data_IF_811953313771
#
_entry.id   IF_811953313771
#
_cell.length_a   1.000
_cell.length_b   1.000
_cell.length_c   1.000
_cell.angle_alpha   90.00
_cell.angle_beta   90.00
_cell.angle_gamma   90.00
#
_symmetry.space_group_name_H-M   'P 1'
#
loop_
_entity.id
_entity.type
_entity.pdbx_description
1 polymer ?
#
# COMPACT_ATOMS: atom_id res chain seq x y z
N UNK A 1 70.00 -0.38 5.66
CA UNK A 1 69.14 0.44 5.12
C UNK A 1 68.13 -0.11 6.26
N UNK A 2 67.70 0.85 7.43
CA UNK A 2 68.06 2.66 7.80
C UNK A 2 67.34 3.92 6.57
N UNK A 3 66.93 4.35 6.79
CA UNK A 3 65.63 4.91 7.14
C UNK A 3 64.64 5.64 7.04
N UNK A 4 63.66 6.33 7.88
CA UNK A 4 63.22 6.62 9.27
C UNK A 4 62.12 6.76 9.96
N UNK A 5 61.87 7.11 10.70
CA UNK A 5 60.04 7.25 11.18
C UNK A 5 59.68 8.76 11.78
N UNK A 6 58.81 9.67 11.54
CA UNK A 6 58.57 10.96 11.58
C UNK A 6 56.79 11.14 12.81
N UNK A 7 57.57 11.72 13.53
CA UNK A 7 56.11 12.21 13.87
C UNK A 7 56.11 14.13 14.81
N UNK A 8 54.90 14.54 14.62
CA UNK A 8 54.66 15.78 14.83
C UNK A 8 53.49 16.20 14.58
N UNK A 9 52.48 16.73 15.75
CA UNK A 9 52.70 17.21 16.98
C UNK A 9 52.92 18.62 16.49
N UNK A 10 51.56 19.73 17.45
CA UNK A 10 51.24 20.76 17.57
C UNK A 10 49.42 21.00 17.07
N UNK A 11 48.54 21.41 18.10
CA UNK A 11 48.33 23.11 19.11
C UNK A 11 47.30 23.11 17.63
N UNK A 12 46.37 24.29 17.83
CA UNK A 12 46.34 25.50 19.56
C UNK A 12 44.44 25.38 19.07
N UNK A 13 44.05 26.07 20.42
CA UNK A 13 42.85 26.08 20.96
C UNK A 13 42.69 27.36 20.00
N UNK A 14 41.33 27.98 20.24
CA UNK A 14 40.62 29.48 19.71
C UNK A 14 39.42 29.89 20.65
N UNK A 15 38.69 30.42 21.62
CA UNK A 15 37.51 30.74 21.52
C UNK A 15 37.17 31.88 21.38
N UNK A 16 35.91 31.75 20.95
CA UNK A 16 34.93 33.10 20.86
C UNK A 16 33.56 32.61 21.04
N UNK A 17 32.73 33.19 22.15
CA UNK A 17 31.42 33.63 22.48
C UNK A 17 30.93 34.84 21.73
N UNK A 18 29.58 34.55 21.51
CA UNK A 18 28.78 35.73 20.87
C UNK A 18 27.33 35.58 21.65
N UNK A 19 27.38 36.33 23.18
CA UNK A 19 26.43 36.64 23.65
C UNK A 19 25.29 37.85 22.71
N UNK A 20 23.99 37.22 22.84
CA UNK A 20 23.07 37.77 21.97
C UNK A 20 21.98 38.50 22.74
N UNK A 21 21.96 39.38 23.54
CA UNK A 21 20.94 39.79 24.37
C UNK A 21 20.19 40.58 23.72
N UNK A 22 18.84 39.74 23.93
CA UNK A 22 17.35 39.95 23.12
C UNK A 22 16.90 40.59 24.12
N UNK A 23 16.15 41.89 23.60
CA UNK A 23 15.35 42.76 24.73
C UNK A 23 14.52 42.23 25.20
N UNK A 24 13.77 42.53 26.39
CA UNK A 24 12.99 42.49 27.35
C UNK A 24 11.62 43.83 26.72
N UNK A 25 10.71 43.15 26.45
CA UNK A 25 9.44 43.72 26.29
C UNK A 25 8.14 42.95 26.48
N UNK A 26 7.33 44.31 27.16
CA UNK A 26 6.01 43.75 27.76
C UNK A 26 5.01 44.22 26.68
N UNK A 27 4.04 43.23 26.09
CA UNK A 27 2.63 43.74 25.66
C UNK A 27 2.49 42.46 24.57
N UNK A 28 1.93 41.80 25.20
CA UNK A 28 0.78 40.75 24.65
C UNK A 28 0.89 40.54 23.23
N UNK A 29 0.55 39.19 23.42
CA UNK A 29 -0.26 37.87 21.94
C UNK A 29 -0.06 37.40 20.56
N UNK A 30 0.86 37.23 20.41
CA UNK A 30 0.51 36.42 19.31
C UNK A 30 1.72 34.65 19.25
N UNK A 31 0.78 33.88 18.98
CA UNK A 31 1.21 32.91 18.47
C UNK A 31 2.87 31.84 18.33
N UNK A 32 2.73 31.14 19.42
CA UNK A 32 4.07 30.26 19.64
C UNK A 32 4.53 29.01 18.53
N UNK A 33 4.67 29.11 17.69
CA UNK A 33 4.71 27.98 16.99
C UNK A 33 6.20 27.49 16.89
N UNK A 34 6.53 26.58 17.95
CA UNK A 34 7.32 25.96 17.98
C UNK A 34 7.21 24.36 17.72
N UNK A 35 7.33 24.32 16.47
CA UNK A 35 7.25 23.11 15.81
C UNK A 35 7.82 22.06 16.68
N UNK A 36 6.72 21.26 17.51
CA UNK A 36 7.01 20.37 18.36
C UNK A 36 6.61 18.95 17.91
N UNK A 37 7.40 17.88 17.92
CA UNK A 37 6.57 16.47 17.16
C UNK A 37 6.00 16.39 18.25
N UNK A 38 4.48 16.11 18.18
CA UNK A 38 3.48 15.30 19.23
C UNK A 38 3.73 14.02 18.67
N UNK A 39 4.48 13.27 19.97
CA UNK A 39 4.10 12.24 19.95
C UNK A 39 2.82 11.83 20.76
N UNK A 40 2.07 10.98 18.71
CA UNK A 40 1.01 10.52 19.13
C UNK A 40 0.20 9.47 20.16
N UNK A 41 -0.59 9.99 20.90
CA UNK A 41 -1.32 8.99 22.24
C UNK A 41 -2.17 8.06 21.80
N UNK A 42 -2.69 7.10 22.19
CA UNK A 42 -3.77 6.12 22.27
C UNK A 42 -5.05 6.73 22.36
N UNK A 43 -5.88 7.24 21.17
CA UNK A 43 -6.79 7.38 20.54
C UNK A 43 -7.10 8.77 20.14
N UNK A 44 -5.57 9.39 19.47
CA UNK A 44 -5.31 10.32 18.55
C UNK A 44 -6.06 10.23 17.51
N UNK A 45 -6.57 11.18 16.56
CA UNK A 45 -7.23 10.71 15.63
C UNK A 45 -5.73 11.66 14.13
N UNK A 46 -6.40 10.87 13.14
CA UNK A 46 -5.54 11.50 12.14
C UNK A 46 -6.27 11.50 10.40
N UNK A 47 -5.69 11.84 9.24
CA UNK A 47 -6.27 11.82 8.08
C UNK A 47 -6.13 10.55 7.99
N UNK A 48 -7.20 9.50 7.17
CA UNK A 48 -6.60 8.84 6.64
C UNK A 48 -5.79 8.28 5.66
N UNK A 49 -6.47 9.12 4.95
CA UNK A 49 -5.77 10.16 3.34
C UNK A 49 -3.98 10.10 3.09
N UNK A 50 -3.93 10.82 4.25
CA UNK A 50 -2.68 10.93 4.61
C UNK A 50 -1.31 9.85 5.43
N UNK A 51 -2.27 9.25 5.93
CA UNK A 51 -1.73 8.10 6.47
C UNK A 51 -1.36 7.04 5.27
N UNK A 52 -2.58 6.30 4.33
CA UNK A 52 -2.46 6.06 3.51
C UNK A 52 -0.89 6.55 1.91
N UNK A 53 -1.23 8.04 2.36
CA UNK A 53 0.02 8.79 1.45
C UNK A 53 1.01 8.65 2.01
N UNK A 54 1.58 8.42 3.42
CA UNK A 54 2.73 8.37 3.73
C UNK A 54 2.99 6.97 3.62
N UNK A 55 2.43 5.71 3.80
CA UNK A 55 2.49 4.38 4.05
C UNK A 55 2.88 3.94 1.76
N UNK A 56 2.04 4.65 0.95
CA UNK A 56 2.69 4.68 -0.20
C UNK A 56 3.75 5.21 -0.34
N UNK A 57 4.08 6.20 0.41
CA UNK A 57 5.64 6.75 -0.30
C UNK A 57 6.61 5.85 0.34
N UNK A 58 6.27 5.30 1.80
CA UNK A 58 7.12 4.05 2.39
C UNK A 58 7.36 3.15 1.24
N UNK A 59 6.29 2.38 0.78
CA UNK A 59 6.29 1.24 -0.30
C UNK A 59 6.79 1.95 -1.32
N UNK A 60 6.72 2.72 -2.37
CA UNK A 60 7.58 3.28 -3.46
C UNK A 60 9.21 3.62 -2.71
N UNK A 61 9.60 3.94 -1.70
CA UNK A 61 10.80 4.17 -0.98
C UNK A 61 11.73 3.06 -0.97
N UNK A 62 10.70 1.80 -0.50
CA UNK A 62 11.41 0.65 -0.45
C UNK A 62 11.56 -0.13 -1.15
N UNK A 63 11.25 0.39 -2.75
CA UNK A 63 11.03 -0.30 -4.60
C UNK A 63 10.34 -1.27 -4.29
N UNK A 64 10.28 -2.71 -3.22
CA UNK A 64 9.78 -3.97 -3.33
C UNK A 64 8.99 -4.93 -2.32
N UNK A 65 9.02 -5.98 -2.36
CA UNK A 65 8.82 -6.78 -1.13
C UNK A 65 7.95 -7.76 -0.99
N UNK A 66 7.64 -8.38 -0.25
CA UNK A 66 6.91 -9.56 -0.22
C UNK A 66 5.26 -9.30 0.02
N UNK A 67 3.98 -9.74 0.03
CA UNK A 67 2.54 -9.52 0.36
C UNK A 67 2.16 -11.08 0.86
N UNK A 68 1.46 -11.43 1.70
CA UNK A 68 0.49 -12.31 1.33
C UNK A 68 -1.10 -11.91 2.08
N UNK A 69 -1.87 -12.67 1.63
CA UNK A 69 -3.24 -11.89 1.63
C UNK A 69 -3.69 -13.43 2.37
N UNK A 70 -4.35 -13.64 3.34
CA UNK A 70 -5.63 -14.53 4.19
C UNK A 70 -6.89 -13.63 4.38
N UNK A 71 -7.83 -14.92 3.87
CA UNK A 71 -8.94 -14.53 3.23
C UNK A 71 -10.20 -15.95 4.09
N UNK A 72 -10.80 -15.78 4.93
CA UNK A 72 -10.82 -16.77 5.97
C UNK A 72 -9.76 -17.45 5.68
N UNK A 73 -9.74 -19.27 5.39
CA UNK A 73 -8.70 -20.18 5.68
C UNK A 73 -7.93 -19.87 4.63
N UNK A 74 -8.14 -19.41 3.10
CA UNK A 74 -7.66 -19.47 2.07
C UNK A 74 -6.12 -18.29 1.97
N UNK A 75 -5.06 -18.98 1.61
CA UNK A 75 -3.57 -17.77 1.65
C UNK A 75 -3.32 -17.83 0.27
N UNK A 76 -3.25 -16.49 0.00
CA UNK A 76 -2.75 -16.34 -1.71
C UNK A 76 -1.37 -15.34 -0.80
N UNK A 77 0.24 -16.09 -1.70
CA UNK A 77 1.15 -15.29 -1.39
C UNK A 77 1.51 -14.54 -2.85
N UNK A 78 2.22 -13.60 -2.82
CA UNK A 78 2.89 -12.87 -4.02
C UNK A 78 3.84 -11.98 -3.87
N UNK A 79 4.80 -11.41 -5.02
CA UNK A 79 5.65 -10.39 -4.49
C UNK A 79 5.14 -8.85 -5.44
N UNK A 80 6.03 -7.84 -5.05
CA UNK A 80 5.74 -6.32 -5.44
C UNK A 80 7.30 -5.77 -6.04
N UNK A 81 6.60 -4.91 -6.90
CA UNK A 81 7.64 -4.02 -6.94
C UNK A 81 7.07 -2.71 -7.49
N UNK A 82 7.54 -1.45 -7.91
CA UNK A 82 7.63 -0.25 -8.20
C UNK A 82 8.56 -0.22 -9.52
N UNK A 83 8.06 0.21 -10.19
CA UNK A 83 8.70 0.72 -11.95
C UNK A 83 8.04 2.12 -12.02
N UNK A 84 8.78 3.07 -12.10
CA UNK A 84 8.32 4.23 -12.72
C UNK A 84 7.10 4.88 -11.78
N UNK A 85 6.95 4.35 -10.78
CA UNK A 85 6.23 5.15 -9.59
C UNK A 85 4.86 4.03 -9.63
N UNK A 86 4.83 3.07 -10.56
CA UNK A 86 3.89 2.06 -10.46
C UNK A 86 3.77 1.33 -10.23
N UNK A 87 2.97 0.18 -9.47
CA UNK A 87 3.10 -0.70 -8.48
C UNK A 87 2.77 -2.14 -9.73
N UNK A 88 3.27 -2.69 -9.83
CA UNK A 88 3.37 -4.02 -10.43
C UNK A 88 3.35 -5.23 -9.34
N UNK A 89 2.84 -6.38 -9.58
CA UNK A 89 2.71 -7.38 -8.57
C UNK A 89 2.44 -8.58 -9.25
N UNK A 90 2.92 -9.80 -8.79
CA UNK A 90 2.97 -11.35 -8.87
C UNK A 90 2.33 -11.89 -7.58
N UNK A 91 0.98 -12.40 -7.97
CA UNK A 91 0.29 -13.09 -6.76
C UNK A 91 -0.23 -14.65 -7.06
N UNK A 92 0.57 -15.83 -6.36
CA UNK A 92 -0.87 -16.99 -6.23
C UNK A 92 -1.73 -17.23 -5.30
N UNK A 93 -3.14 -17.51 -5.80
CA UNK A 93 -4.19 -17.58 -5.24
C UNK A 93 -4.36 -18.78 -5.41
N UNK A 94 -4.72 -19.69 -4.15
CA UNK A 94 -4.92 -20.97 -3.94
C UNK A 94 -7.02 -21.37 -4.38
N UNK A 95 -7.23 -21.78 -5.07
CA UNK A 95 -8.90 -22.09 -5.48
C UNK A 95 -9.48 -23.41 -5.97
N UNK A 96 -9.56 -24.03 -4.60
CA UNK A 96 -9.61 -25.55 -4.75
C UNK A 96 -9.72 -26.31 -5.69
N UNK A 97 -8.37 -26.71 -4.93
CA UNK A 97 -7.53 -27.57 -5.71
C UNK A 97 -6.84 -27.61 -7.13
N UNK A 98 -6.65 -26.48 -7.31
CA UNK A 98 -6.01 -25.75 -8.11
C UNK A 98 -5.31 -24.24 -7.51
N UNK A 99 -4.12 -23.62 -8.06
CA UNK A 99 -3.40 -22.02 -8.11
C UNK A 99 -4.12 -21.75 -9.35
N UNK A 100 -4.50 -20.22 -8.82
CA UNK A 100 -5.01 -19.24 -10.07
C UNK A 100 -3.34 -18.60 -9.70
N UNK A 101 -2.62 -18.04 -10.86
CA UNK A 101 -1.35 -16.58 -10.93
C UNK A 101 -2.34 -15.83 -11.87
N UNK A 102 -1.55 -14.45 -11.02
CA UNK A 102 -2.11 -12.99 -11.46
C UNK A 102 -1.04 -11.96 -11.41
N UNK A 103 -1.02 -11.65 -12.59
CA UNK A 103 0.33 -10.57 -12.70
C UNK A 103 -0.04 -9.59 -13.31
N UNK A 104 -0.08 -8.21 -12.28
CA UNK A 104 -0.45 -6.78 -12.73
C UNK A 104 1.03 -5.97 -12.99
N UNK A 105 1.08 -5.77 -14.53
CA UNK A 105 2.15 -5.19 -15.12
C UNK A 105 1.41 -3.79 -16.34
N UNK A 106 1.93 -3.25 -15.49
CA UNK A 106 1.47 -1.63 -16.38
C UNK A 106 0.23 -1.09 -16.03
N UNK A 107 -0.57 -1.59 -16.99
CA UNK A 107 -2.35 -1.09 -16.95
C UNK A 107 -3.05 -2.39 -17.48
N UNK A 108 -2.43 -3.04 -17.45
CA UNK A 108 -3.01 -4.90 -17.73
C UNK A 108 -2.81 -5.69 -16.39
N UNK A 109 -3.70 -6.85 -16.32
CA UNK A 109 -3.90 -8.04 -15.42
C UNK A 109 -3.56 -8.86 -16.45
N UNK A 110 -2.98 -10.14 -16.09
CA UNK A 110 -2.73 -11.48 -16.59
C UNK A 110 -3.11 -12.48 -15.34
N UNK A 111 -4.59 -13.12 -15.74
CA UNK A 111 -4.50 -14.70 -14.88
C UNK A 111 -4.57 -15.69 -15.94
N UNK A 112 -3.93 -16.73 -14.69
CA UNK A 112 -3.41 -17.98 -15.11
C UNK A 112 -4.42 -19.13 -14.58
N UNK A 113 -4.66 -20.56 -15.13
CA UNK A 113 -5.67 -21.14 -14.17
C UNK A 113 -6.92 -21.46 -14.18
N UNK A 114 -7.39 -20.12 -15.13
CA UNK A 114 -8.96 -20.11 -15.66
C UNK A 114 -9.38 -21.44 -16.39
N UNK A 115 -10.34 -21.90 -15.98
CA UNK A 115 -10.85 -23.46 -16.76
C UNK A 115 -11.49 -22.83 -18.18
N UNK A 116 -11.42 -23.60 -18.89
CA UNK A 116 -12.22 -23.32 -20.77
C UNK A 116 -10.82 -22.64 -21.47
N UNK A 117 -10.24 -21.67 -21.21
CA UNK A 117 -9.39 -20.84 -22.03
C UNK A 117 -8.45 -21.80 -22.63
N UNK A 118 -8.55 -21.08 -24.05
CA UNK A 118 -7.20 -21.86 -25.16
C UNK A 118 -5.84 -21.98 -25.21
N UNK A 119 -5.55 -20.60 -23.99
CA UNK A 119 -4.26 -19.94 -23.34
C UNK A 119 -4.14 -20.34 -21.96
N UNK A 120 -2.89 -20.51 -21.38
CA UNK A 120 -2.65 -20.96 -20.20
C UNK A 120 -3.03 -19.03 -19.39
N UNK A 121 -2.70 -18.04 -19.74
CA UNK A 121 -2.51 -16.74 -19.41
C UNK A 121 -3.63 -16.27 -20.13
N UNK A 122 -4.36 -15.44 -19.63
CA UNK A 122 -5.72 -14.34 -20.85
C UNK A 122 -5.48 -13.45 -19.80
N UNK A 123 -5.12 -12.43 -20.69
CA UNK A 123 -4.77 -10.61 -20.49
C UNK A 123 -6.65 -10.14 -20.63
N UNK A 124 -6.23 -9.11 -19.32
CA UNK A 124 -7.48 -8.14 -19.32
C UNK A 124 -7.21 -6.93 -19.51
N UNK A 125 -7.77 -6.14 -20.17
CA UNK A 125 -7.40 -4.86 -20.43
C UNK A 125 -8.81 -3.58 -20.08
N UNK A 126 -8.69 -3.09 -19.32
CA UNK A 126 -9.47 -2.15 -18.65
C UNK A 126 -9.99 -1.07 -19.50
N UNK A 127 -9.59 -1.29 -20.70
CA UNK A 127 -10.07 -0.23 -21.72
C UNK A 127 -11.07 -1.41 -22.92
N UNK A 128 -11.16 -2.24 -22.80
CA UNK A 128 -11.97 -3.98 -23.69
C UNK A 128 -13.39 -3.63 -23.68
N UNK A 129 -14.63 -3.61 -23.68
CA UNK A 129 -16.13 -3.62 -23.54
C UNK A 129 -16.30 -5.33 -23.16
N UNK A 130 -15.62 -6.38 -22.92
CA UNK A 130 -15.49 -7.41 -22.51
C UNK A 130 -16.34 -7.09 -21.24
N UNK A 131 -17.17 -8.27 -20.41
CA UNK A 131 -17.37 -8.40 -19.23
C UNK A 131 -16.67 -8.18 -17.82
N UNK A 132 -15.84 -9.19 -18.27
CA UNK A 132 -14.75 -9.04 -16.91
C UNK A 132 -13.43 -8.00 -17.11
N UNK A 133 -13.57 -7.47 -18.49
CA UNK A 133 -12.64 -6.39 -18.33
C UNK A 133 -13.45 -5.11 -17.77
N UNK A 134 -14.97 -5.21 -18.46
CA UNK A 134 -15.51 -3.75 -17.75
C UNK A 134 -15.62 -4.46 -15.75
N UNK A 135 -15.32 -5.38 -15.33
CA UNK A 135 -15.58 -5.60 -14.13
C UNK A 135 -13.99 -5.25 -13.06
N UNK A 136 -13.00 -5.56 -13.74
CA UNK A 136 -11.96 -5.16 -13.54
C UNK A 136 -11.51 -3.76 -13.70
N UNK A 137 -11.83 -2.94 -14.66
CA UNK A 137 -11.87 -1.41 -15.02
C UNK A 137 -12.80 -0.92 -13.77
N UNK A 138 -13.42 -1.00 -13.20
CA UNK A 138 -13.88 -0.44 -11.55
C UNK A 138 -13.14 -0.82 -10.69
N UNK A 139 -12.35 -1.82 -10.91
CA UNK A 139 -11.21 -2.46 -9.09
C UNK A 139 -10.32 -1.45 -9.61
N UNK A 140 -9.49 -0.85 -10.69
CA UNK A 140 -8.97 0.00 -11.28
C UNK A 140 -9.15 1.37 -11.00
N UNK A 141 -10.41 1.96 -11.24
CA UNK A 141 -10.81 3.01 -10.81
C UNK A 141 -10.94 2.73 -9.41
N UNK A 142 -11.30 1.98 -8.52
CA UNK A 142 -11.06 1.98 -6.92
C UNK A 142 -9.98 2.28 -6.82
N UNK A 143 -8.67 1.91 -6.81
CA UNK A 143 -7.19 2.55 -6.36
C UNK A 143 -6.52 0.94 -6.36
N UNK A 144 -7.02 0.00 -6.89
CA UNK A 144 -6.79 -1.10 -6.03
C UNK A 144 -5.17 -1.32 -6.69
N UNK A 145 -5.31 -0.97 -8.13
CA UNK A 145 -3.74 -0.96 -8.84
C UNK A 145 -2.74 0.54 -8.88
N UNK A 146 -3.39 1.92 -7.80
CA UNK A 146 -2.55 2.87 -7.76
C UNK A 146 -2.63 3.31 -6.46
N UNK A 147 -1.98 2.76 -5.74
CA UNK A 147 -2.80 3.41 -4.08
C UNK A 147 -2.48 4.63 -4.24
N UNK A 148 -1.95 5.43 -5.16
CA UNK A 148 -2.12 7.28 -4.93
C UNK A 148 -3.33 7.59 -5.04
N UNK A 149 -4.34 6.88 -5.73
CA UNK A 149 -6.14 7.12 -5.88
C UNK A 149 -6.52 6.64 -4.55
N UNK A 150 -6.22 5.64 -4.16
CA UNK A 150 -6.32 5.06 -2.83
C UNK A 150 -6.41 5.67 -1.50
N UNK A 151 -5.20 6.45 -1.71
CA UNK A 151 -4.97 7.37 -0.43
C UNK A 151 -5.80 8.66 -0.31
N UNK A 152 -5.73 9.02 -1.71
CA UNK A 152 -6.49 10.62 -2.20
C UNK A 152 -8.39 10.06 -1.75
N UNK A 153 -8.77 9.26 -2.19
CA UNK A 153 -10.23 8.54 -1.86
C UNK A 153 -10.69 8.34 0.00
N UNK A 154 -9.47 8.07 0.72
CA UNK A 154 -9.71 8.27 1.89
C UNK A 154 -9.40 9.94 2.72
N UNK A 155 -9.11 11.09 2.12
CA UNK A 155 -8.91 12.15 2.69
C UNK A 155 -10.53 12.60 2.95
N UNK A 156 -10.28 12.76 4.20
CA UNK A 156 -11.43 13.25 4.88
C UNK A 156 -12.20 12.11 6.03
N UNK A 157 -11.94 10.83 5.52
CA UNK A 157 -12.14 9.89 7.13
C UNK A 157 -11.09 9.99 8.28
N UNK A 158 -11.36 10.16 8.81
CA UNK A 158 -10.38 10.19 10.80
C UNK A 158 -9.99 8.50 10.74
N UNK A 159 -8.93 8.11 10.87
CA UNK A 159 -8.45 7.08 11.70
C UNK A 159 -8.19 7.73 12.91
N UNK A 160 -8.00 6.52 14.14
CA UNK A 160 -7.81 6.62 15.34
C UNK A 160 -6.69 5.80 15.35
N UNK A 161 -5.80 6.10 16.65
CA UNK A 161 -4.43 5.36 17.16
C UNK A 161 -5.07 4.22 18.20
N UNK A 162 -4.87 3.05 17.76
CA UNK A 162 -5.50 2.07 18.39
C UNK A 162 -4.72 2.05 19.91
N UNK A 163 -3.15 1.25 19.39
CA UNK A 163 -2.06 0.91 19.78
C UNK A 163 -1.09 1.51 19.28
N UNK A 164 0.24 1.12 20.79
CA UNK A 164 1.37 1.60 20.00
C UNK A 164 2.05 0.09 20.39
N UNK A 165 2.47 -0.81 19.65
CA UNK A 165 3.51 -2.03 19.88
C UNK A 165 4.72 -2.38 19.29
N UNK A 166 5.93 -1.41 20.16
CA UNK A 166 7.20 -1.30 19.90
C UNK A 166 7.13 -0.38 18.70
N UNK A 167 7.58 -0.60 17.78
CA UNK A 167 8.40 0.09 16.66
C UNK A 167 6.74 0.52 15.65
N UNK A 168 5.78 -0.21 15.94
CA UNK A 168 4.82 -0.32 15.51
C UNK A 168 3.16 0.59 15.66
N UNK A 169 2.49 1.13 15.13
CA UNK A 169 1.53 2.20 15.54
C UNK A 169 0.15 1.38 15.05
N UNK A 170 -0.87 1.16 15.28
CA UNK A 170 -1.98 0.73 14.75
C UNK A 170 -3.02 1.65 14.52
N UNK A 171 -3.80 2.13 13.70
CA UNK A 171 -4.88 2.49 13.08
C UNK A 171 -6.04 2.25 12.96
N UNK A 172 -7.40 2.38 13.03
CA UNK A 172 -8.63 2.22 12.99
C UNK A 172 -9.13 3.16 12.59
N UNK A 173 -9.76 2.91 11.27
CA UNK A 173 -11.07 4.15 10.80
C UNK A 173 -12.34 2.83 9.93
N UNK A 174 -13.50 3.63 10.14
CA UNK A 174 -14.55 3.16 9.13
C UNK A 174 -14.91 4.24 7.93
N UNK A 175 -14.67 3.36 6.72
CA UNK A 175 -14.84 3.60 5.09
C UNK A 175 -16.14 3.30 4.46
N UNK A 176 -16.82 4.16 3.41
CA UNK A 176 -17.63 3.09 2.56
C UNK A 176 -16.96 2.64 1.63
N UNK A 177 -17.78 1.46 1.07
CA UNK A 177 -17.31 0.38 0.49
C UNK A 177 -17.00 1.05 -1.01
N UNK A 178 -17.48 1.40 -1.65
CA UNK A 178 -17.47 2.28 -2.88
C UNK A 178 -16.09 3.31 -2.95
N UNK A 179 -16.26 4.25 -1.57
CA UNK A 179 -14.98 4.86 -1.45
C UNK A 179 -13.58 3.92 -1.64
N UNK A 180 -13.61 2.99 -0.86
CA UNK A 180 -12.85 1.99 -0.78
C UNK A 180 -12.13 0.97 -1.75
N UNK A 181 -13.08 0.78 -2.45
CA UNK A 181 -13.23 -0.69 -3.16
C UNK A 181 -13.47 -0.42 -4.96
N UNK A 182 -13.87 1.07 -5.03
CA UNK A 182 -14.54 1.43 -5.90
C UNK A 182 -15.86 1.20 -6.49
N UNK A 183 -16.85 1.34 -6.76
CA UNK A 183 -18.20 1.49 -7.42
C UNK A 183 -18.83 -0.04 -7.37
N UNK A 184 -18.11 -0.81 -8.39
CA UNK A 184 -18.13 -1.83 -9.12
C UNK A 184 -17.37 -3.23 -8.28
N UNK A 185 -16.22 -3.19 -7.27
CA UNK A 185 -16.00 -3.97 -6.80
C UNK A 185 -16.31 -4.72 -5.56
N UNK A 186 -17.84 -3.99 -5.25
CA UNK A 186 -18.44 -4.56 -3.88
C UNK A 186 -19.07 -5.92 -4.48
N UNK A 187 -19.00 -6.96 -3.89
CA UNK A 187 -19.37 -8.78 -3.90
C UNK A 187 -20.65 -8.35 -4.45
N UNK A 188 -21.67 -8.17 -5.41
CA UNK A 188 -22.99 -7.87 -5.67
C UNK A 188 -23.55 -6.90 -4.80
N UNK A 189 -23.45 -5.49 -5.47
CA UNK A 189 -24.42 -4.22 -5.27
C UNK A 189 -25.95 -4.55 -6.01
N UNK A 190 -26.46 -5.63 -4.99
CA UNK A 190 -28.03 -5.53 -5.32
C UNK A 190 -28.21 -3.81 -5.75
N UNK A 191 -28.92 -3.18 -5.98
CA UNK A 191 -29.18 -1.72 -5.78
C UNK A 191 -30.08 -1.43 -5.06
N UNK A 192 -30.35 -2.31 -4.01
CA UNK A 192 -31.32 -2.16 -2.82
C UNK A 192 -30.52 -2.25 -1.67
N UNK A 193 -29.27 -2.87 -1.34
CA UNK A 193 -28.24 -2.97 0.14
C UNK A 193 -27.53 -1.45 0.21
N UNK A 194 -28.32 -1.35 1.63
CA UNK A 194 -27.34 -0.26 1.99
C UNK A 194 -25.95 0.04 1.97
N UNK A 195 -25.57 1.35 1.99
CA UNK A 195 -23.76 1.72 1.89
C UNK A 195 -22.65 0.99 3.00
N UNK A 196 -22.23 -0.46 2.46
CA UNK A 196 -21.88 -1.13 3.08
C UNK A 196 -20.16 -0.25 4.24
N UNK A 197 -20.32 0.07 5.33
CA UNK A 197 -19.39 0.47 6.25
C UNK A 197 -18.29 -0.48 6.12
N UNK A 198 -17.11 -0.26 5.97
CA UNK A 198 -15.91 -1.50 6.27
C UNK A 198 -15.12 -0.21 6.86
N UNK A 199 -14.91 -1.21 8.17
CA UNK A 199 -13.61 -1.44 9.22
C UNK A 199 -12.32 -1.70 8.61
N UNK A 200 -11.19 -0.75 8.59
CA UNK A 200 -10.29 -0.79 8.25
C UNK A 200 -9.17 -0.75 9.32
N UNK A 201 -8.47 -1.51 9.52
CA UNK A 201 -7.45 -1.74 10.51
C UNK A 201 -5.70 -1.56 9.50
N UNK A 202 -4.88 -0.62 10.02
CA UNK A 202 -3.59 -0.64 9.27
C UNK A 202 -2.52 -0.48 10.74
N UNK A 203 -1.59 -1.55 10.43
CA UNK A 203 0.09 -1.46 11.18
C UNK A 203 0.73 -1.15 10.58
N UNK A 204 1.50 -0.06 10.55
CA UNK A 204 2.21 0.34 10.47
C UNK A 204 3.14 0.35 11.11
N UNK A 205 4.80 0.31 10.09
CA UNK A 205 6.12 0.51 11.38
C UNK A 205 6.30 2.07 11.29
N UNK A 206 7.45 2.13 12.34
CA UNK A 206 7.92 3.20 12.56
C UNK A 206 8.68 4.04 11.32
N UNK A 207 8.41 3.47 10.22
CA UNK A 207 9.45 3.89 8.99
C UNK A 207 7.93 3.84 7.71
N UNK A 208 6.67 4.01 8.23
CA UNK A 208 5.32 4.16 7.57
C UNK A 208 4.81 2.71 7.20
N UNK A 209 6.03 1.98 6.59
CA UNK A 209 5.66 0.91 5.69
C UNK A 209 4.85 -0.06 6.51
N UNK A 210 4.04 -0.90 5.83
CA UNK A 210 2.84 -1.84 6.11
C UNK A 210 3.47 -2.89 6.95
N UNK A 211 2.90 -3.29 7.91
CA UNK A 211 3.22 -3.96 8.52
C UNK A 211 1.85 -5.72 8.30
N UNK A 212 0.74 -4.72 8.64
CA UNK A 212 -0.78 -5.99 8.22
C UNK A 212 -1.87 -4.45 7.71
N UNK A 213 -2.43 -5.06 7.10
CA UNK A 213 -3.76 -4.09 6.09
C UNK A 213 -5.04 -5.29 6.10
N UNK A 214 -6.10 -4.97 7.42
CA UNK A 214 -7.26 -5.91 7.29
C UNK A 214 -8.11 -5.04 7.22
N UNK A 215 -9.39 -5.45 6.74
CA UNK A 215 -10.42 -5.80 7.03
C UNK A 215 -11.43 -6.59 6.74
N UNK A 216 -13.04 -6.51 7.51
CA UNK A 216 -14.07 -7.51 7.39
C UNK A 216 -15.30 -7.13 6.14
N UNK A 217 -15.40 -8.28 4.79
CA UNK A 217 -16.06 -7.99 3.99
C UNK A 217 -17.58 -9.16 4.54
N UNK A 218 -18.45 -9.00 4.17
CA UNK A 218 -19.88 -9.40 4.31
C UNK A 218 -19.64 -10.63 5.87
N UNK A 219 -19.31 -10.21 6.61
CA UNK A 219 -18.42 -11.15 7.72
C UNK A 219 -17.33 -12.14 7.36
N UNK A 220 -16.46 -11.92 6.25
CA UNK A 220 -15.29 -12.90 6.04
C UNK A 220 -14.01 -11.73 6.25
N UNK A 221 -13.37 -11.81 6.83
CA UNK A 221 -12.14 -11.55 7.39
C UNK A 221 -11.08 -11.44 6.25
N UNK A 222 -10.39 -10.58 5.97
CA UNK A 222 -9.38 -10.06 4.85
C UNK A 222 -8.06 -9.79 5.12
N UNK A 223 -7.08 -10.08 5.60
CA UNK A 223 -5.67 -9.26 5.99
C UNK A 223 -4.59 -10.19 4.86
N UNK A 224 -4.10 -8.77 4.82
CA UNK A 224 -2.68 -8.54 3.75
C UNK A 224 -1.89 -8.34 5.04
N UNK A 225 -0.35 -9.11 4.73
CA UNK A 225 0.40 -8.71 5.27
C UNK A 225 1.45 -8.76 4.48
N UNK A 226 2.83 -7.65 4.63
CA UNK A 226 3.63 -7.07 4.48
C UNK A 226 5.07 -7.60 5.22
N UNK A 227 6.13 -7.54 3.74
CA UNK A 227 7.64 -8.66 4.06
C UNK A 227 8.52 -8.36 3.07
N UNK A 228 9.67 -8.41 3.63
CA UNK A 228 11.06 -8.73 2.72
C UNK A 228 11.45 -7.26 1.89
N UNK A 229 10.94 -6.05 2.39
CA UNK A 229 11.46 -4.92 2.01
C UNK A 229 12.78 -4.92 1.32
N UNK A 230 12.53 -4.32 -0.33
CA UNK A 230 13.99 -4.04 -1.22
C UNK A 230 14.13 -5.73 -1.34
N UNK A 231 13.67 -6.61 -1.09
CA UNK A 231 14.25 -7.66 -2.18
C UNK A 231 14.02 -7.89 -3.31
N UNK A 232 15.14 -8.19 -4.12
CA UNK A 232 15.60 -7.78 -5.50
C UNK A 232 13.87 -8.57 -6.27
N UNK A 233 13.19 -8.10 -6.63
CA UNK A 233 12.01 -8.74 -7.14
C UNK A 233 12.14 -8.31 -9.16
N UNK A 234 11.59 -9.13 -10.00
CA UNK A 234 11.63 -8.58 -11.22
C UNK A 234 10.47 -9.23 -11.49
N UNK A 235 8.87 -8.79 -12.11
CA UNK A 235 7.91 -9.17 -12.36
C UNK A 235 7.66 -8.47 -14.17
N UNK A 236 7.47 -9.26 -14.44
CA UNK A 236 7.14 -9.61 -16.05
C UNK A 236 6.06 -9.77 -16.61
N UNK A 237 5.24 -9.34 -17.94
CA UNK A 237 4.21 -10.07 -18.24
C UNK A 237 4.51 -11.12 -18.94
N UNK A 238 3.64 -12.49 -19.12
CA UNK A 238 3.69 -13.69 -19.71
C UNK A 238 4.32 -13.41 -20.91
N UNK A 239 4.81 -14.66 -21.36
CA UNK A 239 4.84 -14.94 -22.78
C UNK A 239 4.03 -14.44 -23.68
N UNK A 240 4.01 -14.33 -24.92
CA UNK A 240 3.18 -13.61 -25.61
C UNK A 240 2.54 -14.51 -26.74
N UNK A 241 3.44 -16.19 -27.10
CA UNK A 241 2.83 -17.26 -27.12
C UNK A 241 1.47 -17.74 -26.17
N UNK A 242 1.91 -17.63 -24.97
CA UNK A 242 1.36 -17.83 -23.46
C UNK A 242 -0.16 -16.92 -23.39
N UNK A 243 -0.21 -15.93 -23.90
CA UNK A 243 -0.97 -14.80 -23.55
C UNK A 243 -2.59 -15.07 -24.74
N UNK A 244 -3.56 -15.40 -24.62
CA UNK A 244 -4.70 -14.65 -25.19
C UNK A 244 -5.74 -14.02 -24.56
N UNK A 245 -7.07 -13.74 -25.75
CA UNK A 245 -7.87 -12.80 -24.93
C UNK A 245 -8.54 -13.78 -24.12
N UNK A 246 -9.84 -13.78 -23.33
CA UNK A 246 -10.64 -14.27 -22.75
C UNK A 246 -11.70 -15.18 -23.69
N UNK A 247 -11.90 -16.52 -23.43
CA UNK A 247 -12.84 -17.14 -24.35
C UNK A 247 -13.74 -17.52 -23.14
N UNK A 248 -15.28 -17.51 -23.61
CA UNK A 248 -15.87 -17.77 -22.99
C UNK A 248 -16.77 -18.81 -23.32
N UNK A 249 -17.01 -20.17 -22.73
CA UNK A 249 -17.96 -21.08 -23.42
C UNK A 249 -19.20 -20.93 -23.99
N UNK A 250 -19.40 -21.25 -24.61
CA UNK A 250 -20.82 -20.61 -25.47
C UNK A 250 -22.02 -21.11 -24.85
N UNK A 251 -23.39 -20.68 -24.17
CA UNK A 251 -24.17 -20.74 -23.43
C UNK A 251 -25.03 -21.98 -24.71
N UNK A 252 -24.96 -23.55 -23.89
CA UNK A 252 -25.58 -24.52 -24.80
C UNK A 252 -26.65 -24.85 -24.29
#
# INVERSE_FOLDING_TARGET
MRLTMHRTAGATLALSGLLALGACGSGDDSANDTGTGSSQSQGDTVDAGDLAGRMVAAMQKAGSGTMSMQTGDQKATGDFTYVDGKLQQHTKVPVEGSEMEIIAVGDFVYLKGLPGQSKPWVKIDPNADDPVSQMFKGIAEGGISDPTKMAANLKGTQATLKSKDGDNSTYEFTVDSAKALGSSAAPSPSASAPAQQLTMTYVLSKDDRPVTISTAVGGQSIKVTYGDWGKKVNITEPPADQVGPMSYPSAS
#
